data_IF_658565336975
#
_entry.id   IF_658565336975
#
_cell.length_a   1.000
_cell.length_b   1.000
_cell.length_c   1.000
_cell.angle_alpha   90.00
_cell.angle_beta   90.00
_cell.angle_gamma   90.00
#
_symmetry.space_group_name_H-M   'P 1'
#
loop_
_entity.id
_entity.type
_entity.pdbx_description
1 polymer ?
#
# COMPACT_ATOMS: atom_id res chain seq x y z
N UNK A 1 -15.18 64.46 -6.32
CA UNK A 1 -14.53 63.29 -6.36
C UNK A 1 -15.21 61.96 -6.11
N UNK A 2 -16.09 61.56 -6.47
CA UNK A 2 -16.65 60.17 -5.72
C UNK A 2 -15.80 58.84 -5.63
N UNK A 3 -15.24 58.25 -4.86
CA UNK A 3 -14.45 57.28 -4.66
C UNK A 3 -15.25 55.75 -4.72
N UNK A 4 -14.87 54.92 -6.38
CA UNK A 4 -15.94 54.29 -6.57
C UNK A 4 -15.60 52.72 -5.68
N UNK A 5 -16.33 51.91 -5.52
CA UNK A 5 -16.54 50.79 -4.69
C UNK A 5 -14.90 50.00 -4.66
N UNK A 6 -14.42 49.33 -4.27
CA UNK A 6 -13.34 48.43 -3.95
C UNK A 6 -13.63 47.09 -4.69
N UNK A 7 -12.83 46.51 -5.33
CA UNK A 7 -13.42 45.22 -5.87
C UNK A 7 -13.54 44.28 -5.05
N UNK A 8 -14.73 43.71 -4.83
CA UNK A 8 -15.37 42.74 -3.79
C UNK A 8 -14.64 41.48 -4.10
N UNK A 9 -13.39 40.93 -3.01
CA UNK A 9 -12.80 39.54 -3.04
C UNK A 9 -13.55 38.31 -3.42
N UNK A 10 -13.06 38.05 -4.28
CA UNK A 10 -13.57 36.54 -4.87
C UNK A 10 -13.41 35.61 -3.86
N UNK A 11 -14.53 35.10 -3.67
CA UNK A 11 -14.85 34.56 -2.54
C UNK A 11 -13.62 33.03 -2.94
N UNK A 12 -12.81 32.07 -1.79
CA UNK A 12 -11.93 30.93 -2.53
C UNK A 12 -13.39 30.17 -3.03
N UNK A 13 -12.78 29.26 -4.15
CA UNK A 13 -13.32 28.01 -4.64
C UNK A 13 -12.94 27.26 -4.34
N UNK A 14 -14.34 26.10 -3.15
CA UNK A 14 -13.66 25.39 -2.55
C UNK A 14 -13.42 23.94 -3.75
N UNK A 15 -11.81 24.00 -3.01
CA UNK A 15 -11.37 22.66 -3.75
C UNK A 15 -12.90 20.91 -3.49
N UNK A 16 -12.85 20.40 -4.59
CA UNK A 16 -13.78 19.48 -4.73
C UNK A 16 -13.18 18.76 -4.01
N UNK A 17 -13.79 17.58 -3.16
CA UNK A 17 -13.56 16.99 -2.40
C UNK A 17 -12.60 15.33 -3.24
N UNK A 18 -11.25 15.39 -2.83
CA UNK A 18 -10.35 14.30 -3.00
C UNK A 18 -10.94 13.12 -3.02
N UNK A 19 -11.21 12.06 -3.09
CA UNK A 19 -11.70 10.95 -3.03
C UNK A 19 -10.93 9.93 -2.38
N UNK A 20 -10.71 9.77 -1.04
CA UNK A 20 -9.60 8.88 -0.23
C UNK A 20 -9.55 7.64 -1.21
N UNK A 21 -7.85 7.77 -1.43
CA UNK A 21 -7.46 6.26 -1.75
C UNK A 21 -7.90 4.93 -0.76
N UNK A 22 -8.27 4.10 -0.95
CA UNK A 22 -8.56 2.92 -0.32
C UNK A 22 -7.37 1.56 -0.65
N UNK A 23 -6.89 1.34 0.22
CA UNK A 23 -6.13 0.50 0.33
C UNK A 23 -6.59 -1.04 1.22
N UNK A 24 -6.88 -2.16 0.77
CA UNK A 24 -7.03 -3.40 1.52
C UNK A 24 -5.75 -4.68 1.65
N UNK A 25 -5.93 -4.81 3.15
CA UNK A 25 -4.96 -5.81 3.49
C UNK A 25 -5.46 -7.16 3.04
N UNK A 26 -4.54 -8.06 2.04
CA UNK A 26 -5.36 -9.63 1.82
C UNK A 26 -3.87 -9.90 1.68
N UNK A 27 -4.21 -11.65 2.24
CA UNK A 27 -4.08 -13.03 2.34
C UNK A 27 -3.82 -13.37 0.91
N UNK A 28 -4.04 -13.53 -0.14
CA UNK A 28 -4.10 -14.39 -1.23
C UNK A 28 -4.28 -13.30 -2.68
N UNK A 29 -4.11 -14.15 -3.69
CA UNK A 29 -4.06 -13.96 -5.03
C UNK A 29 -5.41 -13.99 -5.09
N UNK A 30 -6.20 -15.00 -4.45
CA UNK A 30 -7.88 -14.66 -4.38
C UNK A 30 -8.37 -13.51 -4.18
N UNK A 31 -8.17 -13.15 -2.86
CA UNK A 31 -8.38 -11.89 -2.26
C UNK A 31 -7.92 -10.86 -2.69
N UNK A 32 -6.87 -10.58 -3.32
CA UNK A 32 -6.22 -9.43 -4.55
C UNK A 32 -7.41 -9.42 -5.40
N UNK A 33 -7.50 -10.39 -6.38
CA UNK A 33 -8.38 -10.52 -7.64
C UNK A 33 -9.56 -9.74 -6.87
N UNK A 34 -10.26 -10.44 -5.58
CA UNK A 34 -11.52 -9.97 -5.42
C UNK A 34 -11.33 -7.92 -4.76
N UNK A 35 -10.51 -7.72 -4.14
CA UNK A 35 -10.58 -6.50 -3.79
C UNK A 35 -10.20 -5.62 -5.35
N UNK A 36 -9.82 -5.95 -5.48
CA UNK A 36 -9.87 -5.42 -7.59
C UNK A 36 -11.23 -5.08 -8.21
N UNK A 37 -11.97 -6.58 -7.98
CA UNK A 37 -13.35 -6.61 -8.57
C UNK A 37 -14.21 -5.47 -7.88
N UNK A 38 -13.97 -5.16 -6.58
CA UNK A 38 -14.72 -4.18 -5.68
C UNK A 38 -14.21 -2.73 -5.54
N UNK A 39 -13.09 -2.42 -6.49
CA UNK A 39 -13.18 -0.67 -6.59
C UNK A 39 -11.78 -0.65 -5.43
N UNK A 40 -10.78 -1.45 -4.81
CA UNK A 40 -9.69 -1.25 -4.29
C UNK A 40 -8.64 -0.86 -5.31
N UNK A 41 -8.21 0.66 -4.25
CA UNK A 41 -6.97 1.36 -5.26
C UNK A 41 -5.33 0.79 -5.58
N UNK A 42 -5.78 -0.02 -4.28
CA UNK A 42 -4.50 -0.86 -3.77
C UNK A 42 -4.58 -2.19 -2.92
N UNK A 43 -3.87 -2.87 -3.26
CA UNK A 43 -3.49 -4.19 -1.48
C UNK A 43 -2.31 -4.01 -0.99
N UNK A 44 -2.53 -4.14 0.21
CA UNK A 44 -1.06 -4.94 0.68
C UNK A 44 -1.26 -6.48 1.42
N UNK A 45 -0.05 -6.93 0.49
CA UNK A 45 0.06 -8.02 0.46
C UNK A 45 0.72 -8.90 1.69
N UNK A 46 -0.02 -9.81 2.50
CA UNK A 46 0.77 -9.96 3.74
C UNK A 46 0.27 -11.43 3.45
N UNK A 47 1.16 -12.55 4.70
CA UNK A 47 0.89 -13.92 5.46
C UNK A 47 0.84 -13.77 6.75
N UNK A 48 -0.16 -14.80 7.21
CA UNK A 48 -0.11 -14.62 8.79
C UNK A 48 -0.48 -13.71 9.53
N UNK A 49 -1.62 -13.27 8.74
CA UNK A 49 -2.46 -12.36 9.67
C UNK A 49 -3.19 -12.40 11.06
N UNK A 50 -2.90 -13.52 11.53
CA UNK A 50 -3.41 -13.41 13.01
C UNK A 50 -1.78 -12.86 13.81
N UNK A 51 -0.72 -13.03 12.84
CA UNK A 51 0.31 -12.76 13.38
C UNK A 51 0.32 -11.05 13.24
N UNK A 52 -0.36 -10.06 12.83
CA UNK A 52 -0.46 -9.09 12.17
C UNK A 52 0.50 -8.82 10.91
N UNK A 53 0.32 -9.86 10.11
CA UNK A 53 1.54 -9.61 8.89
C UNK A 53 2.79 -10.33 9.08
N UNK A 54 3.32 -11.16 7.95
CA UNK A 54 4.26 -11.45 7.65
C UNK A 54 4.74 -11.15 5.96
N UNK A 55 6.12 -11.44 5.59
CA UNK A 55 6.60 -11.94 4.37
C UNK A 55 5.81 -12.71 3.51
N UNK A 56 5.03 -12.69 2.51
CA UNK A 56 4.58 -13.67 1.50
C UNK A 56 5.59 -14.29 0.58
N UNK A 57 5.55 -15.85 0.43
CA UNK A 57 6.47 -16.08 -0.81
C UNK A 57 6.35 -15.75 -2.03
N UNK A 58 7.44 -15.62 -2.73
CA UNK A 58 7.69 -14.86 -4.05
C UNK A 58 6.57 -15.56 -5.01
N UNK A 59 6.03 -16.46 -4.83
CA UNK A 59 5.33 -17.06 -5.99
C UNK A 59 3.64 -16.51 -5.62
N UNK A 60 3.40 -16.41 -3.93
CA UNK A 60 2.19 -15.74 -4.01
C UNK A 60 2.18 -14.30 -4.18
N UNK A 61 3.18 -13.22 -4.55
CA UNK A 61 3.62 -12.35 -5.07
C UNK A 61 3.48 -11.99 -6.45
N UNK A 62 3.87 -12.62 -6.93
CA UNK A 62 3.88 -13.17 -8.46
C UNK A 62 2.21 -13.32 -8.64
N UNK A 63 1.63 -14.05 -7.55
CA UNK A 63 0.37 -14.33 -8.38
C UNK A 63 -0.62 -13.30 -8.20
N UNK A 64 -0.45 -12.58 -7.12
CA UNK A 64 -1.58 -11.33 -6.34
C UNK A 64 -1.06 -10.18 -7.46
N UNK A 65 0.04 -9.81 -7.68
CA UNK A 65 0.05 -8.65 -9.19
C UNK A 65 -0.36 -9.13 -10.50
N UNK A 66 -0.20 -10.35 -10.83
CA UNK A 66 -1.39 -10.82 -12.03
C UNK A 66 -2.52 -10.88 -11.95
N UNK A 67 -3.36 -10.99 -10.64
CA UNK A 67 -4.31 -11.03 -10.67
C UNK A 67 -5.24 -9.77 -9.68
N UNK A 68 -4.75 -9.08 -8.85
CA UNK A 68 -4.84 -7.83 -8.06
C UNK A 68 -5.13 -6.36 -8.69
N UNK A 69 -4.99 -5.34 -7.78
CA UNK A 69 -4.68 -3.95 -8.19
C UNK A 69 -3.35 -3.82 -8.08
N UNK A 70 -2.96 -2.49 -8.09
CA UNK A 70 -1.48 -2.75 -7.39
C UNK A 70 -0.89 -3.38 -5.90
N UNK A 71 0.13 -3.64 -5.91
CA UNK A 71 0.18 -4.61 -4.66
C UNK A 71 1.25 -3.69 -3.95
N UNK A 72 1.55 -3.54 -2.63
CA UNK A 72 2.41 -3.43 -1.68
C UNK A 72 2.56 -4.74 -0.74
N UNK A 73 4.08 -5.37 -1.37
CA UNK A 73 3.85 -6.57 -0.30
C UNK A 73 4.42 -5.78 1.22
N UNK A 74 4.26 -6.58 2.32
CA UNK A 74 4.65 -6.70 3.43
C UNK A 74 5.85 -7.13 3.67
N UNK A 75 6.63 -6.77 4.22
CA UNK A 75 7.86 -7.08 5.00
C UNK A 75 8.46 -6.99 5.58
N UNK A 76 8.19 -7.99 6.38
CA UNK A 76 8.18 -8.57 8.16
C UNK A 76 8.83 -10.10 8.11
N UNK A 77 9.99 -10.24 8.60
CA UNK A 77 10.37 -11.57 8.91
C UNK A 77 9.84 -12.44 10.07
N UNK A 78 9.63 -11.70 11.18
CA UNK A 78 9.33 -12.48 12.64
C UNK A 78 7.89 -11.86 12.74
N UNK A 79 6.90 -11.74 13.77
CA UNK A 79 5.72 -11.54 14.42
C UNK A 79 6.45 -11.33 15.64
N UNK A 80 5.72 -10.46 16.61
CA UNK A 80 6.30 -9.33 17.75
C UNK A 80 6.84 -7.73 17.55
N UNK A 81 8.16 -7.68 18.23
CA UNK A 81 8.12 -6.12 18.43
C UNK A 81 9.21 -5.78 16.91
N UNK A 82 9.63 -4.75 16.57
CA UNK A 82 9.88 -3.80 15.44
C UNK A 82 11.24 -3.68 15.52
N UNK A 83 12.13 -4.44 16.80
CA UNK A 83 13.87 -4.45 16.85
C UNK A 83 14.09 -5.27 16.03
N UNK A 84 14.88 -4.77 14.98
CA UNK A 84 15.86 -5.96 14.15
C UNK A 84 16.74 -5.71 14.07
N UNK A 85 17.62 -7.13 14.76
CA UNK A 85 19.09 -7.16 14.62
C UNK A 85 19.54 -7.40 13.12
N UNK A 86 20.69 -7.27 12.67
CA UNK A 86 21.34 -6.72 11.41
C UNK A 86 20.89 -8.01 10.51
N UNK A 87 21.09 -9.34 11.16
CA UNK A 87 20.61 -10.40 10.29
C UNK A 87 19.29 -10.64 9.38
N UNK A 88 18.22 -9.80 10.55
CA UNK A 88 16.74 -9.42 10.08
C UNK A 88 16.71 -8.75 9.23
N UNK A 89 17.16 -7.08 9.06
CA UNK A 89 17.25 -6.18 8.35
C UNK A 89 17.85 -6.47 7.14
N UNK A 90 19.04 -7.36 6.85
CA UNK A 90 19.91 -7.93 5.44
C UNK A 90 18.85 -8.64 4.96
N UNK A 91 17.86 -9.84 5.72
CA UNK A 91 17.09 -10.38 5.36
C UNK A 91 16.05 -10.05 4.35
N UNK A 92 15.54 -8.79 5.76
CA UNK A 92 14.01 -8.24 4.82
C UNK A 92 14.59 -7.09 4.08
N UNK A 93 16.07 -6.76 3.54
CA UNK A 93 16.35 -6.33 2.63
C UNK A 93 16.42 -6.84 1.77
N UNK A 94 16.85 -7.79 1.81
CA UNK A 94 16.79 -8.89 0.43
C UNK A 94 15.51 -9.47 -0.12
N UNK A 95 14.44 -9.21 0.92
CA UNK A 95 13.05 -9.53 0.57
C UNK A 95 12.25 -8.46 -0.07
N UNK A 96 12.60 -6.94 0.21
CA UNK A 96 12.19 -5.66 -0.50
C UNK A 96 12.52 -5.94 -2.22
N UNK A 97 14.36 -6.40 -2.54
CA UNK A 97 14.36 -6.75 -3.92
C UNK A 97 14.10 -7.55 -4.21
N UNK A 98 13.48 -8.79 -3.87
CA UNK A 98 12.80 -9.65 -4.34
C UNK A 98 11.61 -9.40 -4.63
N UNK A 99 10.47 -8.71 -3.83
CA UNK A 99 9.10 -8.02 -4.02
C UNK A 99 9.05 -7.18 -5.27
N UNK A 100 10.19 -6.33 -5.04
CA UNK A 100 9.76 -5.48 -6.36
C UNK A 100 10.52 -6.34 -7.64
N UNK A 101 11.37 -7.11 -7.57
CA UNK A 101 11.42 -8.09 -9.00
C UNK A 101 10.11 -8.54 -9.06
N UNK A 102 9.40 -9.34 -8.05
CA UNK A 102 8.34 -10.08 -8.73
C UNK A 102 6.90 -9.34 -9.15
N UNK A 103 7.33 -7.60 -9.51
CA UNK A 103 6.37 -7.16 -9.95
C UNK A 103 5.16 -6.48 -8.47
N UNK A 104 5.67 -6.21 -7.81
CA UNK A 104 5.30 -5.23 -6.46
C UNK A 104 5.34 -4.03 -6.84
N UNK A 105 4.26 -3.11 -6.66
CA UNK A 105 4.48 -1.59 -7.08
C UNK A 105 4.85 -1.00 -5.67
N UNK A 106 5.39 -1.66 -4.81
CA UNK A 106 5.88 -0.68 -3.54
C UNK A 106 5.70 -2.24 -2.25
N UNK A 107 6.50 -1.62 -1.08
CA UNK A 107 6.57 -2.37 -0.24
C UNK A 107 5.95 -1.65 1.20
N UNK A 108 5.20 -2.36 2.24
CA UNK A 108 5.44 -2.06 3.67
C UNK A 108 6.49 -2.76 4.66
N UNK A 109 6.70 -2.02 5.36
CA UNK A 109 7.71 -1.90 6.35
C UNK A 109 7.35 -1.57 7.74
N UNK A 110 8.15 -1.49 8.69
CA UNK A 110 7.86 -0.61 9.91
C UNK A 110 8.78 -1.24 11.66
#
# INVERSE_FOLDING_TARGET
>A
MSAGPAPEAAAPVAAAPVAAALEIAVVSPAGARTARENGADRVELCTALELGGLTPSTATVEAAVESGPPVHVLVRCRPGDFVYDAEEVALMTAEVRTALRAGAGGVVVG
#
